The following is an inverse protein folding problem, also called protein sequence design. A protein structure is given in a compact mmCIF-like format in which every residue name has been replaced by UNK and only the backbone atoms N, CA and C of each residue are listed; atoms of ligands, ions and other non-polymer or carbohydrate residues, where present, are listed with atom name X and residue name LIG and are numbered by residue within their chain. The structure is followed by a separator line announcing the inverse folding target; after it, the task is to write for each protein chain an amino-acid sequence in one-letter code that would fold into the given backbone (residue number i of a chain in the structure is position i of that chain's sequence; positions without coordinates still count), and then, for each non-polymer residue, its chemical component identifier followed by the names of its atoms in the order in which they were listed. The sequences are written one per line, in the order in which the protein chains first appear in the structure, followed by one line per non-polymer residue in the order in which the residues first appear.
data_IF_472687447022
#
_entry.id   IF_472687447022
#
_cell.length_a   1.000
_cell.length_b   1.000
_cell.length_c   1.000
_cell.angle_alpha   90.00
_cell.angle_beta   90.00
_cell.angle_gamma   90.00
#
_symmetry.space_group_name_H-M   'P 1'
#
loop_
_entity.id
_entity.type
_entity.pdbx_description
1 polymer ?
#
# COMPACT_ATOMS: atom_id res chain seq x y z
N UNK A 1 -0.32 -3.81 -15.25
CA UNK A 1 0.70 -3.63 -14.05
C UNK A 1 1.56 -4.63 -14.02
N UNK A 2 2.80 -4.82 -14.03
CA UNK A 2 3.07 -5.99 -13.68
C UNK A 2 4.10 -5.75 -12.78
N UNK A 3 5.27 -7.48 -11.93
CA UNK A 3 5.75 -6.93 -10.98
C UNK A 3 7.25 -6.48 -10.76
N UNK A 4 7.74 -6.25 -12.73
CA UNK A 4 8.98 -5.68 -13.11
C UNK A 4 8.46 -4.20 -12.66
N UNK A 5 7.31 -3.62 -12.85
CA UNK A 5 7.17 -2.24 -12.56
C UNK A 5 7.03 -1.81 -11.49
N UNK A 6 6.22 -3.02 -10.50
CA UNK A 6 6.10 -2.23 -9.35
C UNK A 6 7.80 -2.70 -8.53
N UNK A 7 8.66 -3.21 -8.68
CA UNK A 7 9.90 -3.32 -8.41
C UNK A 7 10.90 -2.07 -8.76
N UNK A 8 10.04 -1.49 -9.53
CA UNK A 8 10.82 -0.52 -10.64
C UNK A 8 10.38 0.70 -10.06
N UNK A 9 9.16 1.23 -9.27
CA UNK A 9 8.63 2.41 -9.53
C UNK A 9 7.87 2.69 -7.74
N UNK A 10 8.29 1.51 -6.79
CA UNK A 10 7.00 0.72 -5.49
C UNK A 10 8.49 0.63 -5.01
N UNK A 11 8.39 1.41 -3.27
CA UNK A 11 9.13 1.14 -2.38
C UNK A 11 8.60 0.40 -1.44
N UNK A 12 8.71 -1.10 -0.94
CA UNK A 12 7.89 -1.99 -0.29
C UNK A 12 8.00 -1.33 1.22
N UNK A 13 7.11 -1.83 2.16
CA UNK A 13 7.42 -0.95 3.64
C UNK A 13 6.69 -2.03 4.24
N UNK A 14 7.38 -2.62 5.26
CA UNK A 14 6.67 -3.54 6.30
C UNK A 14 5.24 -3.03 6.81
N UNK A 15 3.96 -3.83 7.26
CA UNK A 15 3.03 -3.42 8.00
C UNK A 15 2.87 -3.21 8.83
N UNK A 16 4.34 -3.76 9.88
CA UNK A 16 4.50 -3.14 10.80
C UNK A 16 4.79 -2.04 10.87
N UNK A 17 5.46 -1.50 10.07
CA UNK A 17 6.10 0.16 10.19
C UNK A 17 4.84 1.09 10.45
N UNK A 18 3.88 0.85 9.76
CA UNK A 18 2.38 1.29 9.42
C UNK A 18 1.59 1.01 10.02
N UNK A 19 1.65 -0.12 10.84
CA UNK A 19 1.05 -0.03 11.80
C UNK A 19 1.12 0.66 13.54
N UNK A 20 2.42 1.21 13.31
CA UNK A 20 3.19 1.61 15.12
C UNK A 20 2.63 3.27 14.79
N UNK A 21 2.14 3.62 16.21
CA UNK A 21 1.51 5.30 15.71
C UNK A 21 3.24 5.87 16.22
N UNK A 22 3.79 6.93 14.90
CA UNK A 22 4.69 8.02 15.43
C UNK A 22 4.38 9.05 15.12
N UNK A 23 4.70 9.65 15.68
CA UNK A 23 4.74 11.95 15.91
C UNK A 23 4.94 11.65 14.95
N UNK A 24 4.07 13.02 14.33
CA UNK A 24 4.37 13.18 12.85
C UNK A 24 4.07 12.76 11.79
N UNK A 25 3.40 12.07 12.31
CA UNK A 25 2.34 10.71 11.07
C UNK A 25 1.10 10.77 11.22
N UNK A 26 0.39 10.77 10.01
CA UNK A 26 -1.43 11.19 9.56
C UNK A 26 -1.87 9.73 10.17
N UNK A 27 -2.56 9.71 10.66
CA UNK A 27 -3.58 8.21 10.36
C UNK A 27 -4.42 7.85 9.27
N UNK A 28 -4.42 7.01 8.67
CA UNK A 28 -5.29 7.05 7.36
C UNK A 28 -6.55 5.14 8.19
N UNK A 29 -7.89 5.79 7.99
CA UNK A 29 -8.57 4.88 9.04
C UNK A 29 -9.46 4.58 7.99
N UNK A 30 -9.13 2.64 7.82
CA UNK A 30 -10.50 2.41 7.18
C UNK A 30 -10.11 1.92 5.90
N UNK A 31 -8.81 1.36 5.53
CA UNK A 31 -8.32 1.78 4.18
C UNK A 31 -7.92 0.05 3.56
N UNK A 32 -8.03 0.13 2.29
CA UNK A 32 -7.40 -1.33 2.01
C UNK A 32 -6.42 -0.97 1.09
N UNK A 33 -4.74 -1.63 1.06
CA UNK A 33 -3.49 -1.62 0.57
C UNK A 33 -3.37 -2.67 -0.11
N UNK A 34 -2.19 -2.06 -1.42
CA UNK A 34 -2.10 -3.42 -2.23
C UNK A 34 -0.70 -3.90 -0.78
N UNK A 35 -0.74 -5.37 -0.86
CA UNK A 35 0.13 -5.89 0.46
C UNK A 35 0.52 -7.39 -0.19
N UNK A 36 1.60 -7.65 -0.08
CA UNK A 36 2.71 -8.85 -0.54
C UNK A 36 3.19 -8.94 0.47
N UNK A 37 3.42 -10.43 0.84
CA UNK A 37 4.65 -10.55 1.78
C UNK A 37 5.16 -9.79 2.97
N UNK A 38 3.82 -8.94 3.61
CA UNK A 38 3.59 -8.75 5.01
C UNK A 38 4.21 -7.25 4.63
N UNK A 39 4.44 -6.80 3.20
CA UNK A 39 4.42 -5.28 2.78
C UNK A 39 3.25 -4.67 1.98
N UNK A 40 3.70 -3.27 2.79
CA UNK A 40 2.64 -2.50 1.95
C UNK A 40 3.72 -1.57 0.97
N UNK A 41 2.50 -1.21 0.09
CA UNK A 41 3.70 -0.28 -1.13
C UNK A 41 3.60 1.25 -1.00
N UNK A 42 4.68 1.46 -1.40
CA UNK A 42 4.29 3.31 -1.69
C UNK A 42 5.43 3.76 -3.16
N UNK A 43 5.08 5.16 -4.09
CA UNK A 43 5.20 5.26 -4.92
C UNK A 43 6.91 5.85 -4.72
N UNK A 44 7.55 5.60 -5.48
CA UNK A 44 9.18 6.38 -5.71
C UNK A 44 8.93 8.06 -5.45
N UNK A 45 8.43 8.56 -6.46
CA UNK A 45 8.52 9.76 -6.77
C UNK A 45 8.00 10.85 -5.62
N UNK A 46 6.70 10.13 -5.42
CA UNK A 46 6.01 11.05 -4.47
C UNK A 46 5.83 11.03 -3.24
N UNK A 47 6.06 9.86 -2.87
CA UNK A 47 5.66 9.05 -1.60
C UNK A 47 4.57 8.44 -1.19
N UNK A 48 3.74 8.30 -2.33
CA UNK A 48 1.97 7.93 -2.29
C UNK A 48 1.92 6.71 -1.92
N UNK A 49 0.90 6.24 -0.43
CA UNK A 49 0.87 4.89 -0.64
C UNK A 49 -0.25 4.18 -1.68
N UNK A 50 0.10 2.93 -1.81
CA UNK A 50 -1.03 2.47 -2.45
C UNK A 50 -1.91 2.10 -2.26
N UNK A 51 -2.96 2.63 -2.19
CA UNK A 51 -4.54 2.51 -1.02
C UNK A 51 -5.07 3.35 -1.00
N UNK A 52 -6.69 2.67 -0.84
CA UNK A 52 -7.89 3.29 -1.56
C UNK A 52 -8.89 3.01 -0.07
N UNK A 53 -9.69 3.72 0.30
CA UNK A 53 -11.11 3.41 1.23
C UNK A 53 -11.79 2.55 0.38
N UNK A 54 -12.10 2.11 -0.83
CA UNK A 54 -12.18 1.35 -1.54
C UNK A 54 -11.98 0.09 -1.73
N UNK A 55 -12.21 -0.83 -1.66
CA UNK A 55 -11.38 -2.10 -2.00
C UNK A 55 -11.44 -2.31 -3.57
N UNK A 56 -12.53 -2.22 -3.95
CA UNK A 56 -12.75 -2.11 -5.95
C UNK A 56 -11.76 -1.72 -6.61
N UNK A 57 -10.88 -0.42 -5.57
CA UNK A 57 -10.10 0.52 -6.60
C UNK A 57 -9.00 -0.33 -6.54
N UNK A 58 -8.24 -0.74 -5.81
CA UNK A 58 -6.96 -1.84 -5.02
C UNK A 58 -7.30 -3.37 -5.86
N UNK A 59 -8.60 -3.31 -5.83
CA UNK A 59 -8.65 -4.69 -7.19
C UNK A 59 -9.00 -4.34 -8.70
N UNK A 60 -9.25 -3.28 -8.74
CA UNK A 60 -9.14 -3.20 -9.57
C UNK A 60 -7.73 -2.71 -10.81
N UNK A 61 -7.35 -1.48 -10.32
CA UNK A 61 -6.03 -0.89 -10.33
C UNK A 61 -4.86 -1.72 -10.14
N UNK A 62 -4.77 -2.74 -9.41
CA UNK A 62 -3.64 -3.97 -9.48
C UNK A 62 -4.63 -5.33 -9.71
N UNK A 63 -5.05 -5.66 -10.13
CA UNK A 63 -6.07 -6.81 -10.55
C UNK A 63 -5.00 -7.85 -11.21
N UNK A 64 -4.19 -7.45 -12.12
CA UNK A 64 -3.48 -8.19 -12.70
C UNK A 64 -2.31 -8.92 -11.61
N UNK A 65 -1.56 -7.95 -10.71
CA UNK A 65 -0.75 -8.35 -9.60
C UNK A 65 -1.59 -8.96 -8.28
N UNK A 66 -2.61 -8.83 -8.14
CA UNK A 66 -3.54 -9.57 -7.11
C UNK A 66 -3.22 -11.25 -7.82
N UNK A 67 -4.16 -11.12 -9.42
CA UNK A 67 -4.45 -12.92 -9.83
C UNK A 67 -3.11 -13.03 -9.94
N UNK A 68 -2.10 -12.66 -10.92
CA UNK A 68 -1.05 -13.56 -11.12
C UNK A 68 0.00 -13.35 -10.59
N UNK A 69 0.24 -12.34 -9.38
CA UNK A 69 2.03 -12.20 -8.94
C UNK A 69 1.45 -12.28 -7.23
N UNK A 70 1.16 -13.00 -6.29
CA UNK A 70 0.74 -13.38 -4.95
C UNK A 70 -0.22 -12.11 -4.20
N UNK A 71 0.13 -10.97 -4.93
CA UNK A 71 -0.60 -9.81 -4.20
C UNK A 71 -2.06 -9.96 -3.51
N UNK A 72 -2.94 -8.67 -2.59
CA UNK A 72 -3.50 -8.93 -1.98
C UNK A 72 -4.43 -7.27 -1.72
N UNK A 73 -5.32 -6.96 -1.51
CA UNK A 73 -5.99 -5.90 -1.15
C UNK A 73 -6.26 -6.52 0.40
N UNK A 74 -5.26 -5.90 1.31
CA UNK A 74 -5.60 -6.34 2.55
C UNK A 74 -5.80 -5.15 2.85
N UNK A 75 -7.21 -5.49 3.97
CA UNK A 75 -7.70 -4.29 4.80
C UNK A 75 -6.70 -4.11 5.99
N UNK A 76 -7.01 -2.75 6.77
CA UNK A 76 -5.69 -1.73 7.43
C UNK A 76 -6.72 -1.24 8.01
N UNK A 77 -7.23 -1.93 9.12
CA UNK A 77 -8.12 -0.56 9.82
C UNK A 77 -7.12 0.54 9.94
N UNK A 78 -6.15 0.79 10.83
CA UNK A 78 -5.41 2.17 11.14
C UNK A 78 -4.18 2.01 10.58
N UNK A 79 -3.76 2.54 9.50
CA UNK A 79 -2.37 3.25 9.26
C UNK A 79 -1.79 4.19 9.64
N UNK A 80 -0.67 4.36 10.10
CA UNK A 80 0.06 5.81 10.52
C UNK A 80 1.32 5.96 9.27
N UNK A 81 1.22 6.99 8.27
CA UNK A 81 2.22 7.36 7.40
C UNK A 81 2.39 8.38 7.14
N UNK A 82 3.54 8.83 6.88
CA UNK A 82 4.03 10.16 6.34
C UNK A 82 3.06 11.31 5.91
N UNK A 83 2.93 12.31 6.13
CA UNK A 83 2.37 13.29 5.50
C UNK A 83 2.67 12.87 4.29
N UNK A 84 1.72 13.68 3.25
CA UNK A 84 2.28 14.44 1.49
C UNK A 84 2.72 15.57 1.58
N UNK A 85 4.31 15.11 1.45
CA UNK A 85 4.39 16.94 1.32
C UNK A 85 4.36 16.90 -0.20
#
# INVERSE_FOLDING_TARGET
MDEKWVIKHLIAVPVEDVMKPITGRVARVDYWWLEKDGCVYRAKSFGAYQCNRDRRIVETVYGKLIKESGFTARHIPVAYVEARQ
#
